data_IF_815093464023
#
_entry.id   IF_815093464023
#
_cell.length_a   1.000
_cell.length_b   1.000
_cell.length_c   1.000
_cell.angle_alpha   90.00
_cell.angle_beta   90.00
_cell.angle_gamma   90.00
#
_symmetry.space_group_name_H-M   'P 1'
#
loop_
_entity.id
_entity.type
_entity.pdbx_description
1 polymer ?
#
# COMPACT_ATOMS: atom_id res chain seq x y z
N UNK A 1 -3.53 -23.81 -8.77
CA UNK A 1 -3.78 -24.26 -7.55
C UNK A 1 -2.79 -25.33 -7.09
N UNK A 2 -2.84 -26.18 -7.42
CA UNK A 2 -1.97 -27.64 -6.80
C UNK A 2 -0.08 -26.83 -6.96
N UNK A 3 0.36 -26.02 -7.39
CA UNK A 3 1.30 -25.31 -7.64
C UNK A 3 1.41 -24.51 -5.51
N UNK A 4 0.40 -23.03 -6.09
CA UNK A 4 0.47 -22.82 -5.13
C UNK A 4 0.31 -23.39 -3.56
N UNK A 5 -0.86 -24.22 -3.42
CA UNK A 5 -0.71 -25.14 -2.46
C UNK A 5 0.46 -25.95 -1.99
N UNK A 6 1.25 -26.30 -2.88
CA UNK A 6 2.53 -26.95 -2.55
C UNK A 6 3.72 -25.94 -2.05
N UNK A 7 3.83 -24.41 -2.74
CA UNK A 7 4.14 -23.45 -2.46
C UNK A 7 3.96 -23.16 -0.47
N UNK A 8 2.57 -23.49 -0.22
CA UNK A 8 2.18 -22.65 1.50
C UNK A 8 3.00 -24.13 1.69
N UNK A 9 2.54 -25.55 1.63
CA UNK A 9 2.95 -26.50 2.65
C UNK A 9 4.70 -26.34 2.54
N UNK A 10 5.63 -26.24 1.43
CA UNK A 10 6.55 -26.16 1.75
C UNK A 10 7.07 -25.20 2.79
N UNK A 11 6.42 -24.06 3.03
CA UNK A 11 6.78 -23.05 4.34
C UNK A 11 6.58 -23.53 5.32
N UNK A 12 5.40 -24.16 5.46
CA UNK A 12 4.50 -24.42 6.78
C UNK A 12 5.92 -25.73 7.24
N UNK A 13 6.21 -26.47 6.35
CA UNK A 13 7.38 -27.93 6.63
C UNK A 13 8.38 -27.22 6.68
N UNK A 14 9.02 -26.28 6.01
CA UNK A 14 10.39 -25.12 6.53
C UNK A 14 10.19 -24.35 8.46
N UNK A 15 8.92 -24.82 8.67
CA UNK A 15 8.73 -24.31 10.32
C UNK A 15 7.75 -23.02 10.41
N UNK A 16 7.72 -22.37 9.29
CA UNK A 16 6.92 -21.39 9.45
C UNK A 16 5.06 -21.22 9.25
N UNK A 17 4.89 -19.74 9.69
CA UNK A 17 3.39 -19.73 9.89
C UNK A 17 2.57 -19.30 8.46
N UNK A 18 1.48 -20.19 8.32
CA UNK A 18 1.08 -20.05 7.12
C UNK A 18 -0.14 -19.65 7.19
N UNK A 19 -1.02 -18.53 6.38
CA UNK A 19 -2.60 -17.65 6.55
C UNK A 19 -3.32 -17.89 5.33
N UNK A 20 -4.12 -17.22 5.25
CA UNK A 20 -5.15 -17.09 3.79
C UNK A 20 -4.50 -16.47 3.18
N UNK A 21 -3.67 -15.12 3.86
CA UNK A 21 -2.43 -14.23 2.83
C UNK A 21 -1.39 -14.92 2.33
N UNK A 22 -0.89 -16.22 2.61
CA UNK A 22 0.04 -16.89 1.66
C UNK A 22 -0.73 -17.63 0.22
N UNK A 23 -1.80 -17.89 0.76
CA UNK A 23 -2.82 -18.50 -0.98
C UNK A 23 -3.34 -17.50 -1.42
N UNK A 24 -3.62 -16.14 -0.82
CA UNK A 24 -3.64 -15.08 -1.81
C UNK A 24 -2.73 -13.98 -2.29
N UNK A 25 -1.36 -14.14 -1.67
CA UNK A 25 -0.36 -13.46 -2.27
C UNK A 25 0.02 -13.94 -3.64
N UNK A 26 0.52 -16.06 -2.97
CA UNK A 26 0.78 -16.77 -4.42
C UNK A 26 -0.49 -16.77 -5.51
N UNK A 27 -1.77 -16.36 -5.11
CA UNK A 27 -3.27 -16.50 -6.09
C UNK A 27 -3.15 -15.25 -6.95
N UNK A 28 -2.47 -13.95 -6.40
CA UNK A 28 -2.04 -13.05 -7.20
C UNK A 28 -0.93 -12.47 -7.59
N UNK A 29 0.07 -13.70 -7.72
CA UNK A 29 1.21 -13.32 -8.45
C UNK A 29 1.24 -14.04 -9.48
N UNK A 30 0.40 -14.81 -10.10
CA UNK A 30 -0.11 -15.49 -10.94
C UNK A 30 -0.48 -14.77 -11.73
N UNK A 31 -1.24 -13.55 -11.51
CA UNK A 31 -1.90 -12.06 -12.40
C UNK A 31 -0.91 -10.99 -12.51
N UNK A 32 -0.05 -11.09 -11.55
CA UNK A 32 0.58 -9.52 -11.19
C UNK A 32 2.03 -10.35 -11.48
N UNK A 33 2.64 -10.83 -12.24
CA UNK A 33 4.14 -11.68 -11.94
C UNK A 33 4.22 -11.77 -12.93
N UNK A 34 4.95 -11.44 -13.92
CA UNK A 34 5.15 -11.88 -15.54
C UNK A 34 6.81 -13.09 -15.18
N UNK A 35 6.82 -14.08 -14.76
CA UNK A 35 7.68 -15.04 -14.49
C UNK A 35 6.46 -16.22 -14.15
N UNK A 36 7.08 -17.47 -14.36
CA UNK A 36 6.95 -19.33 -14.48
C UNK A 36 6.35 -18.95 -13.02
N UNK A 37 5.20 -19.87 -13.16
CA UNK A 37 4.34 -19.66 -11.52
C UNK A 37 4.31 -18.57 -10.68
N UNK A 38 4.50 -17.18 -11.30
CA UNK A 38 4.21 -15.77 -10.66
C UNK A 38 5.66 -15.56 -9.86
N UNK A 39 6.98 -16.26 -10.02
CA UNK A 39 7.53 -15.90 -9.63
C UNK A 39 8.35 -16.10 -8.48
N UNK A 40 7.93 -17.60 -7.86
CA UNK A 40 7.88 -17.58 -6.34
C UNK A 40 9.86 -17.76 -5.75
N UNK A 41 10.33 -17.64 -6.98
CA UNK A 41 12.09 -17.20 -6.15
C UNK A 41 11.91 -15.71 -6.34
N UNK A 42 11.23 -15.01 -6.62
CA UNK A 42 10.95 -13.41 -6.37
C UNK A 42 11.15 -13.22 -5.22
N UNK A 43 12.18 -12.34 -4.75
CA UNK A 43 12.11 -11.48 -3.24
C UNK A 43 12.13 -10.16 -3.03
N UNK A 44 11.72 -9.21 -2.56
CA UNK A 44 11.40 -7.83 -2.63
C UNK A 44 12.35 -7.38 -2.41
N UNK A 45 13.74 -7.81 -1.24
CA UNK A 45 15.18 -7.42 -1.46
C UNK A 45 15.90 -7.95 -2.74
N UNK A 46 15.53 -8.47 -3.56
CA UNK A 46 16.43 -8.88 -4.89
C UNK A 46 15.93 -7.86 -6.07
N UNK A 47 14.94 -6.96 -5.45
CA UNK A 47 15.53 -5.84 -6.49
C UNK A 47 16.62 -4.53 -5.98
N UNK A 48 17.29 -4.75 -5.30
CA UNK A 48 18.36 -4.12 -4.44
C UNK A 48 19.65 -4.56 -5.39
N UNK A 49 18.82 -5.64 -6.15
CA UNK A 49 20.53 -6.14 -7.05
C UNK A 49 20.52 -6.05 -8.77
N UNK A 50 19.12 -5.61 -9.19
CA UNK A 50 18.95 -4.98 -10.22
C UNK A 50 19.72 -3.89 -10.58
N UNK A 51 20.06 -3.76 -11.51
CA UNK A 51 21.03 -2.57 -12.74
C UNK A 51 20.79 -1.58 -12.57
N UNK A 52 19.08 -1.53 -13.16
CA UNK A 52 18.35 -0.53 -13.16
C UNK A 52 17.52 0.29 -11.97
N UNK A 53 17.76 -0.67 -10.94
CA UNK A 53 17.89 0.01 -9.41
C UNK A 53 19.01 0.91 -8.71
N UNK A 54 20.08 -0.07 -9.10
CA UNK A 54 21.24 0.29 -8.75
C UNK A 54 21.85 1.76 -9.20
N UNK A 55 21.57 1.55 -10.60
CA UNK A 55 21.91 3.22 -11.36
C UNK A 55 21.06 4.31 -11.33
N UNK A 56 20.07 4.03 -10.51
CA UNK A 56 18.75 5.00 -9.97
C UNK A 56 17.66 5.32 -11.30
N UNK A 57 17.56 4.42 -12.36
CA UNK A 57 16.77 4.20 -13.42
C UNK A 57 15.52 3.96 -13.08
N UNK A 58 15.24 2.83 -11.63
CA UNK A 58 13.37 2.84 -10.89
C UNK A 58 13.97 3.59 -9.85
N UNK A 59 12.54 3.95 -9.29
CA UNK A 59 12.58 4.82 -7.83
C UNK A 59 12.20 3.76 -6.94
N UNK A 60 12.88 3.74 -5.59
CA UNK A 60 12.96 3.49 -4.58
C UNK A 60 11.34 2.57 -4.35
N UNK A 61 10.77 1.42 -4.62
CA UNK A 61 9.54 1.10 -4.35
C UNK A 61 9.53 0.89 -2.33
N UNK A 62 8.29 0.91 -2.15
CA UNK A 62 7.77 1.02 -0.69
C UNK A 62 6.34 0.52 -0.92
N UNK A 63 6.37 -0.44 0.18
CA UNK A 63 5.15 -1.17 0.74
C UNK A 63 4.82 -0.93 1.95
N UNK A 64 3.21 -0.64 2.17
CA UNK A 64 3.09 -0.49 3.86
C UNK A 64 1.82 -1.41 3.99
N UNK A 65 2.03 -2.01 5.36
CA UNK A 65 1.03 -2.59 5.83
C UNK A 65 1.08 -1.94 7.88
N UNK A 66 0.16 -2.48 8.36
CA UNK A 66 -0.59 -1.48 9.43
C UNK A 66 -0.57 -3.44 10.61
N UNK A 67 0.27 -3.06 11.80
CA UNK A 67 -0.18 -4.35 13.06
C UNK A 67 -1.54 -4.46 13.23
N UNK A 68 -1.66 -5.27 13.17
CA UNK A 68 -3.08 -6.06 13.48
C UNK A 68 -3.80 -5.33 14.68
N UNK A 69 -5.05 -4.80 14.69
CA UNK A 69 -5.65 -4.37 16.39
C UNK A 69 -6.53 -5.09 15.74
N UNK A 70 -7.64 -4.99 16.83
CA UNK A 70 -8.69 -5.12 17.01
C UNK A 70 -9.80 -3.97 16.25
N UNK A 71 -10.30 -4.40 15.58
CA UNK A 71 -11.39 -3.74 14.90
C UNK A 71 -11.89 -2.57 15.44
N UNK A 72 -11.97 -2.66 16.84
CA UNK A 72 -12.43 -1.14 17.25
C UNK A 72 -11.29 -0.11 17.71
N UNK A 73 -9.92 -1.13 17.94
CA UNK A 73 -9.24 0.02 17.77
C UNK A 73 -8.30 0.73 16.32
N UNK A 74 -8.02 -0.10 15.32
CA UNK A 74 -7.58 -0.07 14.05
C UNK A 74 -8.03 1.21 13.62
N UNK A 75 -7.08 2.42 13.59
CA UNK A 75 -7.48 4.10 13.16
C UNK A 75 -5.92 4.75 12.88
N UNK A 76 -5.88 5.45 12.36
CA UNK A 76 -4.50 5.78 11.91
C UNK A 76 -4.11 6.64 12.84
N UNK A 77 -4.54 7.31 14.38
CA UNK A 77 -3.86 7.51 15.58
C UNK A 77 -2.97 6.56 16.27
N UNK A 78 -3.55 5.08 16.23
CA UNK A 78 -2.98 4.54 17.18
C UNK A 78 -2.45 3.03 16.34
N UNK A 79 -2.42 2.76 15.65
CA UNK A 79 -1.90 1.59 14.56
C UNK A 79 -0.46 2.04 14.45
N UNK A 80 0.34 1.02 14.26
CA UNK A 80 1.74 0.98 13.61
C UNK A 80 1.74 0.67 12.29
N UNK A 81 2.43 1.82 11.57
CA UNK A 81 2.32 1.62 9.98
C UNK A 81 3.82 1.07 9.88
N UNK A 82 4.05 -0.29 8.70
CA UNK A 82 5.22 -0.64 8.84
C UNK A 82 5.72 -0.49 7.66
N UNK A 83 6.63 -0.06 6.91
CA UNK A 83 7.35 -0.09 5.52
C UNK A 83 8.01 -1.09 5.50
N UNK A 84 7.76 -1.06 3.96
CA UNK A 84 8.48 -2.72 3.44
C UNK A 84 9.13 -2.19 2.08
N UNK A 85 10.74 -1.63 2.03
CA UNK A 85 11.29 -1.43 1.07
C UNK A 85 12.46 -2.49 0.68
N UNK A 86 13.49 -2.25 -0.77
CA UNK A 86 14.04 -3.36 -0.95
C UNK A 86 15.47 -3.97 0.24
N UNK A 87 15.65 -2.81 1.01
CA UNK A 87 16.26 -3.05 2.03
C UNK A 87 16.54 -3.17 3.58
N UNK A 88 15.02 -3.19 3.71
CA UNK A 88 14.03 -3.30 5.43
C UNK A 88 12.71 -3.44 5.33
N UNK A 89 12.53 -3.68 6.61
CA UNK A 89 10.78 -3.90 6.44
C UNK A 89 11.00 -3.65 8.40
N UNK A 90 10.00 -2.17 8.58
CA UNK A 90 10.31 -1.92 9.70
C UNK A 90 9.36 -0.70 9.95
N UNK A 91 9.08 -0.01 11.07
CA UNK A 91 8.57 1.19 11.35
C UNK A 91 9.00 2.51 11.77
N UNK A 92 8.35 3.43 11.62
CA UNK A 92 9.17 4.84 11.95
C UNK A 92 8.36 5.43 13.88
N UNK A 93 7.53 4.08 13.97
CA UNK A 93 6.57 4.73 14.97
C UNK A 93 7.32 4.63 16.28
N UNK A 94 7.30 5.64 17.14
CA UNK A 94 8.43 5.81 18.56
C UNK A 94 8.37 4.61 19.47
N UNK A 95 7.31 4.37 19.90
CA UNK A 95 7.07 2.93 20.57
C UNK A 95 7.78 1.40 19.68
N UNK A 96 8.53 1.51 18.43
CA UNK A 96 9.34 0.04 18.02
C UNK A 96 10.35 1.11 17.32
N UNK A 97 10.17 2.47 16.53
CA UNK A 97 11.59 3.08 16.14
C UNK A 97 12.67 1.82 15.48
N UNK A 98 12.39 1.08 14.66
CA UNK A 98 13.42 0.02 14.26
C UNK A 98 13.16 -0.46 12.65
N UNK A 99 14.03 -1.16 12.38
CA UNK A 99 14.35 -1.55 11.13
C UNK A 99 15.18 -2.95 10.56
N UNK A 100 14.24 -3.97 10.18
CA UNK A 100 15.44 -4.78 9.94
C UNK A 100 15.48 -5.58 8.57
N UNK A 101 16.91 -6.03 8.61
CA UNK A 101 17.29 -5.97 7.16
C UNK A 101 16.19 -7.30 6.22
N UNK A 102 15.75 -6.41 4.70
CA UNK A 102 14.46 -7.16 3.93
C UNK A 102 14.88 -8.86 3.90
N UNK A 103 15.98 -8.70 3.48
CA UNK A 103 16.97 -9.89 2.90
C UNK A 103 16.90 -10.89 4.14
N UNK A 104 16.53 -10.83 5.34
CA UNK A 104 17.10 -11.54 6.55
C UNK A 104 15.96 -11.50 7.26
N UNK A 105 14.60 -10.95 7.15
CA UNK A 105 13.49 -10.69 7.49
C UNK A 105 12.99 -12.21 8.33
N UNK A 106 13.62 -13.07 7.77
CA UNK A 106 12.61 -14.60 8.42
C UNK A 106 13.78 -15.40 9.22
N UNK A 107 14.60 -14.15 9.98
CA UNK A 107 15.61 -15.02 11.17
C UNK A 107 15.26 -14.91 11.95
N UNK A 108 15.82 -15.70 13.11
CA UNK A 108 15.22 -15.28 14.84
C UNK A 108 16.17 -14.23 15.51
N UNK A 109 15.18 -13.14 15.03
CA UNK A 109 16.40 -11.81 16.13
C UNK A 109 15.54 -11.77 17.34
N UNK A 110 16.93 -12.01 18.32
CA UNK A 110 16.58 -11.40 19.97
C UNK A 110 17.30 -10.14 19.87
N UNK A 111 16.16 -9.34 20.81
CA UNK A 111 17.16 -8.21 21.20
C UNK A 111 17.69 -7.52 20.45
N UNK A 112 17.13 -7.58 18.87
CA UNK A 112 17.75 -6.40 17.57
C UNK A 112 18.95 -7.01 17.12
N UNK A 113 19.00 -8.77 17.43
CA UNK A 113 20.47 -8.88 16.42
C UNK A 113 19.98 -10.45 16.24
N UNK A 114 20.49 -11.40 15.43
CA UNK A 114 20.60 -12.78 15.30
C UNK A 114 21.37 -13.51 15.66
N UNK A 115 21.28 -14.28 17.06
CA UNK A 115 22.30 -15.16 17.51
C UNK A 115 23.43 -16.20 16.65
N UNK A 116 24.86 -15.69 17.45
CA UNK A 116 25.83 -16.12 16.27
C UNK A 116 25.59 -17.68 16.00
N UNK A 117 25.14 -18.73 16.65
CA UNK A 117 24.71 -19.97 16.73
C UNK A 117 23.53 -20.06 15.75
N UNK A 118 22.66 -19.25 15.11
CA UNK A 118 21.76 -19.01 14.47
C UNK A 118 21.75 -18.55 13.30
N UNK A 119 21.20 -19.39 12.29
CA UNK A 119 21.30 -19.50 11.06
C UNK A 119 20.45 -18.48 10.15
N UNK A 120 20.95 -17.58 9.40
CA UNK A 120 19.82 -16.27 8.91
C UNK A 120 19.49 -17.00 7.62
N UNK A 121 18.30 -16.89 7.56
CA UNK A 121 16.75 -16.85 6.63
C UNK A 121 16.81 -15.69 5.45
N UNK A 122 16.76 -16.58 4.42
CA UNK A 122 16.97 -15.40 2.75
C UNK A 122 15.11 -16.32 2.44
N UNK A 123 14.65 -15.28 1.53
CA UNK A 123 13.53 -15.54 0.75
C UNK A 123 12.54 -15.29 1.13
N UNK A 124 12.37 -15.25 2.40
CA UNK A 124 10.92 -14.75 3.39
C UNK A 124 10.32 -14.03 3.07
N UNK A 125 11.03 -12.65 2.38
CA UNK A 125 10.68 -11.95 1.66
C UNK A 125 9.85 -12.01 0.03
N UNK A 126 9.52 -13.38 -0.12
CA UNK A 126 9.04 -13.23 -1.75
C UNK A 126 7.69 -12.58 -2.00
N UNK A 127 7.70 -12.17 -3.09
CA UNK A 127 7.49 -10.65 -3.57
C UNK A 127 6.01 -11.18 -3.59
N UNK A 128 5.33 -11.85 -3.98
CA UNK A 128 3.82 -12.47 -3.53
C UNK A 128 3.63 -12.54 -1.98
N UNK A 129 4.24 -13.20 -1.35
CA UNK A 129 3.85 -13.02 -0.11
C UNK A 129 3.44 -11.52 0.28
N UNK A 130 4.87 -10.68 0.05
CA UNK A 130 4.61 -9.18 0.25
C UNK A 130 3.22 -8.69 0.31
N UNK A 131 2.95 -8.24 -1.49
CA UNK A 131 1.48 -8.24 -2.60
C UNK A 131 0.26 -8.69 -1.08
N UNK A 132 0.49 -9.97 -0.65
CA UNK A 132 0.10 -10.42 -0.07
C UNK A 132 -1.03 -9.70 1.41
N UNK A 133 0.25 -9.78 1.84
CA UNK A 133 0.36 -9.03 3.35
C UNK A 133 -0.26 -7.23 3.25
N UNK A 134 0.07 -6.63 2.22
CA UNK A 134 -0.20 -5.57 2.26
C UNK A 134 -1.40 -5.27 1.29
N UNK A 135 -2.37 -6.67 1.36
CA UNK A 135 -4.04 -6.57 0.49
C UNK A 135 -4.51 -7.38 1.27
N UNK A 136 -4.01 -7.83 2.49
CA UNK A 136 -5.05 -8.99 3.32
C UNK A 136 -7.07 -8.41 3.97
N UNK A 137 -7.01 -7.13 3.28
CA UNK A 137 -8.64 -7.11 3.23
C UNK A 137 -9.38 -7.82 2.25
N UNK A 138 -8.66 -8.33 1.95
CA UNK A 138 -9.63 -9.22 0.66
C UNK A 138 -9.45 -10.90 1.13
N UNK A 139 -9.16 -10.94 1.95
CA UNK A 139 -9.66 -12.35 3.08
C UNK A 139 -11.16 -12.48 3.21
N UNK A 140 -12.23 -10.94 3.19
CA UNK A 140 -13.54 -11.37 2.75
C UNK A 140 -13.57 -12.04 1.52
N UNK A 141 -13.03 -11.71 0.10
CA UNK A 141 -13.12 -12.56 -1.31
C UNK A 141 -12.43 -14.23 -0.81
N UNK A 142 -11.42 -14.45 -0.24
CA UNK A 142 -10.32 -15.64 0.29
C UNK A 142 -12.06 -16.37 1.20
N UNK A 143 -12.47 -15.94 1.77
CA UNK A 143 -13.24 -16.41 2.70
C UNK A 143 -14.67 -16.72 1.94
N UNK A 144 -15.47 -15.69 0.62
CA UNK A 144 -16.17 -16.31 -0.08
C UNK A 144 -15.99 -17.21 -1.23
N UNK A 145 -14.58 -17.07 -1.60
CA UNK A 145 -13.80 -17.89 -2.52
C UNK A 145 -13.55 -19.34 -1.78
N UNK A 146 -13.45 -19.94 -0.30
CA UNK A 146 -13.25 -20.59 0.11
C UNK A 146 -14.72 -21.45 0.16
N UNK A 147 -15.74 -20.79 0.14
CA UNK A 147 -17.64 -21.31 0.43
C UNK A 147 -18.13 -21.88 -0.80
N UNK A 148 -17.23 -21.49 -2.14
CA UNK A 148 -17.52 -22.07 -3.08
C UNK A 148 -17.57 -23.45 -3.46
N UNK A 149 -18.62 -24.56 -3.59
CA UNK A 149 -19.12 -25.63 -3.77
C UNK A 149 -17.50 -26.63 -4.69
N UNK A 150 -16.92 -25.62 -5.69
CA UNK A 150 -16.26 -25.94 -6.46
C UNK A 150 -14.49 -26.38 -5.89
N UNK A 151 -14.41 -25.88 -4.37
CA UNK A 151 -13.02 -25.79 -3.62
C UNK A 151 -13.36 -26.15 -2.41
N UNK A 152 -14.45 -27.49 -1.95
CA UNK A 152 -14.22 -27.95 -0.78
C UNK A 152 -12.80 -28.47 -0.19
N UNK A 153 -12.06 -29.22 -1.00
CA UNK A 153 -11.23 -30.04 -0.49
C UNK A 153 -9.91 -28.92 -0.19
N UNK A 154 -10.05 -27.58 -0.89
CA UNK A 154 -8.75 -26.70 -0.26
C UNK A 154 -9.68 -26.07 1.16
N UNK A 155 -11.40 -25.83 1.23
CA UNK A 155 -11.21 -25.46 2.47
C UNK A 155 -11.23 -26.31 3.40
N UNK A 156 -10.84 -27.48 3.47
CA UNK A 156 -10.73 -28.53 4.52
C UNK A 156 -8.85 -28.26 4.07
N UNK A 157 -8.34 -27.99 3.29
CA UNK A 157 -7.14 -27.88 3.78
C UNK A 157 -6.40 -26.77 4.49
N UNK A 158 -7.36 -25.47 4.14
CA UNK A 158 -7.58 -23.84 4.43
C UNK A 158 -8.12 -23.90 6.20
N UNK A 159 -9.19 -24.51 6.40
CA UNK A 159 -9.60 -25.24 7.47
C UNK A 159 -8.67 -25.51 8.42
N UNK A 160 -7.52 -26.51 7.97
CA UNK A 160 -6.56 -27.04 8.76
C UNK A 160 -5.16 -26.32 9.38
N UNK A 161 -5.57 -25.09 8.48
CA UNK A 161 -4.58 -23.88 8.82
C UNK A 161 -5.13 -23.31 10.15
N UNK A 162 -5.85 -23.45 10.45
CA UNK A 162 -6.86 -23.10 11.63
C UNK A 162 -6.17 -22.35 12.94
N UNK A 163 -4.81 -23.30 13.47
CA UNK A 163 -4.26 -22.88 14.33
C UNK A 163 -3.72 -21.55 14.68
N UNK A 164 -4.91 -20.45 14.22
CA UNK A 164 -4.27 -19.09 14.83
C UNK A 164 -5.37 -17.82 13.81
N UNK A 165 -4.74 -16.64 13.77
CA UNK A 165 -5.66 -15.69 12.97
C UNK A 165 -5.12 -16.00 11.56
N UNK A 166 -6.26 -16.30 11.02
CA UNK A 166 -5.57 -16.60 9.65
C UNK A 166 -6.25 -15.44 8.76
N UNK A 167 -6.54 -14.40 9.38
CA UNK A 167 -7.30 -12.98 8.71
C UNK A 167 -5.65 -12.39 8.66
N UNK A 168 -4.43 -12.51 8.82
CA UNK A 168 -3.31 -11.78 8.81
C UNK A 168 -1.92 -12.50 8.11
N UNK A 169 -1.22 -11.68 7.45
CA UNK A 169 0.30 -11.65 7.67
C UNK A 169 0.91 -12.35 8.75
N UNK A 170 1.36 -13.61 8.32
CA UNK A 170 2.49 -13.83 10.02
C UNK A 170 3.80 -13.38 9.69
N UNK A 171 4.49 -12.86 10.37
CA UNK A 171 5.78 -12.30 10.19
C UNK A 171 6.54 -13.03 11.62
N UNK A 172 7.06 -14.46 11.38
CA UNK A 172 7.38 -15.78 11.94
C UNK A 172 8.39 -15.66 11.91
N UNK A 173 9.90 -15.77 12.11
CA UNK A 173 10.07 -14.94 13.61
C UNK A 173 9.67 -13.51 13.48
N UNK A 174 9.29 -12.71 14.32
CA UNK A 174 9.15 -11.69 14.64
C UNK A 174 10.32 -10.96 14.95
N UNK A 175 10.67 -10.02 13.85
CA UNK A 175 12.29 -9.17 13.73
C UNK A 175 12.74 -8.29 14.93
N UNK A 176 11.30 -7.64 15.81
CA UNK A 176 11.30 -6.61 16.69
C UNK A 176 11.54 -7.60 18.03
N UNK A 177 11.65 -8.84 18.25
CA UNK A 177 11.36 -9.81 19.64
C UNK A 177 12.60 -9.30 20.39
N UNK A 178 12.27 -8.93 21.66
CA UNK A 178 12.98 -8.18 22.88
C UNK A 178 13.52 -7.06 22.16
N UNK A 179 13.22 -5.80 21.16
CA UNK A 179 13.88 -5.28 20.73
C UNK A 179 13.01 -4.62 21.47
N UNK A 180 13.92 -2.97 21.90
CA UNK A 180 13.19 -2.07 22.53
C UNK A 180 11.94 -2.19 23.41
N UNK A 181 12.63 -3.02 24.52
CA UNK A 181 11.38 -3.55 25.83
C UNK A 181 10.76 -2.43 26.57
N UNK A 182 11.51 -1.01 26.85
CA UNK A 182 10.52 -0.41 27.37
C UNK A 182 9.18 -0.03 26.43
N UNK A 183 9.38 0.05 25.43
CA UNK A 183 8.11 0.97 24.29
C UNK A 183 7.51 -0.35 23.54
N UNK A 184 7.81 -1.29 23.03
CA UNK A 184 7.43 -2.04 22.05
C UNK A 184 6.40 -2.88 22.51
N UNK A 185 5.41 -2.81 22.01
CA UNK A 185 4.06 -3.31 21.94
C UNK A 185 4.18 -4.69 21.38
N UNK A 186 4.99 -5.28 20.80
CA UNK A 186 5.42 -6.58 20.09
C UNK A 186 6.99 -7.30 20.85
N UNK A 187 7.70 -6.39 21.83
CA UNK A 187 8.50 -7.33 22.23
C UNK A 187 8.51 -8.54 22.80
N UNK A 188 7.51 -9.18 23.24
CA UNK A 188 7.43 -10.82 23.74
C UNK A 188 6.75 -11.47 22.66
N UNK A 189 6.18 -10.70 21.10
CA UNK A 189 5.10 -11.64 20.84
C UNK A 189 6.51 -12.42 19.51
N UNK A 190 6.53 -13.86 19.56
CA UNK A 190 7.23 -14.68 18.96
C UNK A 190 6.76 -13.92 16.66
N UNK A 191 5.32 -13.84 16.95
CA UNK A 191 4.86 -12.98 15.47
C UNK A 191 4.35 -11.55 15.14
N UNK A 192 4.96 -11.44 14.43
CA UNK A 192 4.72 -9.74 14.06
C UNK A 192 3.46 -10.34 13.11
N UNK A 193 2.44 -10.23 13.54
CA UNK A 193 1.08 -9.91 12.76
C UNK A 193 0.63 -8.53 11.64
N UNK A 194 0.94 -8.50 10.88
CA UNK A 194 0.45 -7.43 9.88
C UNK A 194 -0.84 -7.43 8.92
N UNK A 195 -1.39 -6.29 8.48
CA UNK A 195 -2.25 -6.55 7.79
C UNK A 195 -2.61 -4.75 6.69
N UNK A 196 -3.47 -5.40 5.93
CA UNK A 196 -4.02 -4.34 4.93
C UNK A 196 -3.27 -2.76 5.15
N UNK A 197 -2.62 -1.86 4.51
CA UNK A 197 -1.72 -0.69 4.68
C UNK A 197 -3.60 0.38 4.86
N UNK A 198 -4.44 0.30 4.12
CA UNK A 198 -5.54 0.78 4.13
C UNK A 198 -6.90 0.71 5.52
N UNK A 199 -6.15 -0.56 5.94
CA UNK A 199 -7.38 -0.92 7.18
C UNK A 199 -7.27 0.40 8.34
N UNK A 200 -6.18 1.01 8.55
CA UNK A 200 -6.55 2.37 9.26
C UNK A 200 -6.89 3.38 8.49
N UNK A 201 -7.61 3.71 7.66
CA UNK A 201 -8.13 4.39 6.53
C UNK A 201 -7.01 5.87 5.62
N UNK A 202 -5.75 5.21 6.32
CA UNK A 202 -5.02 5.82 5.50
C UNK A 202 -4.67 5.06 3.94
N UNK A 203 -5.33 4.88 3.27
CA UNK A 203 -4.74 4.49 1.98
C UNK A 203 -4.04 5.22 0.93
N UNK A 204 -3.85 6.17 1.11
CA UNK A 204 -2.39 6.68 0.73
C UNK A 204 -1.53 6.49 1.53
N UNK A 205 -0.47 5.85 0.94
CA UNK A 205 1.15 5.56 1.66
C UNK A 205 2.13 6.35 2.09
N UNK A 206 1.37 7.69 2.82
CA UNK A 206 1.80 8.61 2.58
C UNK A 206 3.24 8.74 3.90
N UNK A 207 2.80 8.00 4.83
CA UNK A 207 3.84 7.94 5.73
C UNK A 207 5.54 7.75 5.67
N UNK A 208 5.79 6.65 4.60
CA UNK A 208 6.90 6.55 4.57
C UNK A 208 8.18 7.93 4.11
N UNK A 209 6.96 8.67 2.71
CA UNK A 209 7.79 9.77 2.09
C UNK A 209 7.65 11.20 3.23
N UNK A 210 7.01 10.91 4.43
CA UNK A 210 6.83 12.36 4.88
C UNK A 210 7.87 12.25 6.33
N UNK A 211 9.04 11.30 6.45
CA UNK A 211 10.24 11.69 7.06
C UNK A 211 10.93 12.30 6.85
N UNK A 212 11.56 13.03 8.26
CA UNK A 212 12.38 14.34 7.86
C UNK A 212 13.65 13.89 7.03
N UNK A 213 13.95 12.68 7.56
CA UNK A 213 15.21 12.43 6.84
C UNK A 213 15.44 11.89 5.69
N UNK A 214 13.86 11.66 4.84
CA UNK A 214 14.54 11.55 3.40
C UNK A 214 13.95 13.09 2.53
N UNK A 215 13.80 13.93 3.09
CA UNK A 215 13.65 15.40 2.61
C UNK A 215 13.38 15.95 1.39
N UNK A 216 11.86 14.90 1.46
CA UNK A 216 10.97 14.70 -0.03
C UNK A 216 10.33 16.39 -0.02
N UNK A 217 10.09 17.06 -1.08
CA UNK A 217 10.11 18.14 -1.05
C UNK A 217 8.35 18.31 -1.92
N UNK A 218 8.00 17.05 -3.21
CA UNK A 218 6.84 17.23 -2.98
C UNK A 218 6.29 15.66 -2.93
N UNK A 219 5.12 15.45 -3.14
CA UNK A 219 4.65 14.30 -2.98
C UNK A 219 3.31 13.86 -3.93
N UNK A 220 3.41 13.50 -5.21
CA UNK A 220 1.79 12.63 -5.78
C UNK A 220 1.06 12.33 -5.49
N UNK A 221 -0.10 12.35 -4.44
CA UNK A 221 -0.54 11.42 -3.94
C UNK A 221 -2.05 11.28 -5.19
N UNK A 222 -1.76 10.04 -5.90
CA UNK A 222 -2.71 9.40 -6.48
C UNK A 222 -4.12 8.36 -5.91
N UNK A 223 -5.15 9.13 -5.30
CA UNK A 223 -6.09 8.42 -4.61
C UNK A 223 -6.94 7.76 -5.59
N UNK A 224 -7.10 6.33 -5.09
CA UNK A 224 -8.29 5.17 -5.72
C UNK A 224 -8.95 4.61 -4.77
N UNK A 225 -9.53 5.53 -3.92
CA UNK A 225 -10.06 4.98 -2.63
C UNK A 225 -12.20 4.74 -2.97
N UNK A 226 -12.20 4.10 -2.56
CA UNK A 226 -13.83 3.81 -2.90
C UNK A 226 -14.74 4.34 -1.77
N UNK A 227 -14.95 5.66 -1.59
CA UNK A 227 -15.75 6.32 -0.66
C UNK A 227 -17.30 6.78 -1.03
N UNK A 228 -17.52 7.75 -1.72
CA UNK A 228 -18.57 8.34 -2.16
C UNK A 228 -18.59 7.98 -3.55
N UNK A 229 -19.92 7.11 -3.71
CA UNK A 229 -20.21 6.48 -4.55
C UNK A 229 -18.66 5.81 -5.72
N UNK A 230 -17.99 5.01 -4.63
CA UNK A 230 -16.91 4.12 -5.03
C UNK A 230 -15.71 5.19 -5.72
N UNK A 231 -16.51 6.60 -5.53
CA UNK A 231 -14.64 7.51 -5.69
C UNK A 231 -14.43 8.27 -4.59
N UNK A 232 -12.99 8.89 -4.20
CA UNK A 232 -12.57 9.36 -3.12
C UNK A 232 -13.27 11.04 -2.85
N UNK A 233 -13.19 10.92 -1.71
CA UNK A 233 -13.75 12.62 -0.92
C UNK A 233 -12.77 12.93 0.02
N UNK A 234 -11.07 12.27 -0.09
CA UNK A 234 -10.50 12.92 0.70
C UNK A 234 -10.33 12.27 2.30
N UNK A 235 -10.93 11.09 2.55
CA UNK A 235 -10.73 10.59 3.45
C UNK A 235 -9.27 9.71 3.95
N UNK A 236 -8.34 9.74 3.43
CA UNK A 236 -7.42 9.40 2.88
C UNK A 236 -5.97 10.17 3.85
N UNK A 237 -6.44 11.25 3.11
CA UNK A 237 -5.60 12.74 3.23
C UNK A 237 -6.05 13.14 4.72
N UNK A 238 -7.67 13.08 5.11
CA UNK A 238 -7.91 13.72 6.67
C UNK A 238 -7.21 12.64 7.54
N UNK A 239 -7.08 11.14 7.01
CA UNK A 239 -6.68 9.94 8.30
C UNK A 239 -5.20 10.72 8.54
N UNK A 240 -4.36 10.66 7.36
CA UNK A 240 -3.09 11.03 7.54
C UNK A 240 -2.68 12.57 8.28
N UNK A 241 -3.65 13.43 7.84
CA UNK A 241 -3.58 14.64 8.62
C UNK A 241 -3.68 14.58 10.36
N UNK A 242 -4.64 13.83 10.63
CA UNK A 242 -5.66 13.48 12.00
C UNK A 242 -3.93 12.98 12.80
N UNK A 243 -3.32 11.77 11.87
CA UNK A 243 -2.04 11.03 12.22
C UNK A 243 -1.27 12.08 12.62
N UNK A 244 -1.27 13.07 11.67
CA UNK A 244 0.15 13.97 12.30
C UNK A 244 -0.33 14.97 13.06
N UNK A 245 -1.28 15.17 13.60
CA UNK A 245 -2.14 16.37 14.78
C UNK A 245 -2.15 15.62 16.47
N UNK A 246 -2.41 14.33 15.88
CA UNK A 246 -2.87 13.10 17.20
C UNK A 246 -2.40 11.87 17.35
N UNK A 247 -1.60 11.27 16.81
CA UNK A 247 -0.86 10.20 16.35
C UNK A 247 -0.19 9.59 18.02
N UNK A 248 0.14 9.09 18.34
CA UNK A 248 0.18 8.58 20.02
C UNK A 248 1.53 8.27 19.63
N UNK A 249 2.32 7.47 18.56
CA UNK A 249 3.42 6.69 18.09
C UNK A 249 3.95 7.74 17.32
N UNK A 250 3.83 9.01 16.75
CA UNK A 250 4.61 9.72 16.09
C UNK A 250 6.08 9.97 15.79
N UNK A 251 6.37 9.80 14.93
CA UNK A 251 8.10 10.47 14.54
C UNK A 251 8.41 11.51 14.12
N UNK A 252 7.12 12.26 15.10
CA UNK A 252 7.50 14.11 14.57
C UNK A 252 7.76 14.06 13.13
N UNK A 253 6.95 13.66 12.13
CA UNK A 253 6.84 14.69 10.68
C UNK A 253 5.50 15.25 10.85
N UNK A 254 5.69 16.28 9.87
CA UNK A 254 4.90 17.80 9.50
C UNK A 254 4.00 17.57 8.39
N UNK A 255 2.47 17.87 8.43
CA UNK A 255 1.80 17.53 6.95
C UNK A 255 0.80 18.58 6.97
N UNK A 256 0.82 19.14 5.70
CA UNK A 256 0.11 20.71 5.15
C UNK A 256 -1.29 20.27 5.74
N UNK A 257 -2.14 21.27 6.22
CA UNK A 257 -3.81 21.19 7.03
C UNK A 257 -4.11 20.58 5.28
N UNK A 258 -5.62 19.99 6.22
CA UNK A 258 -6.42 19.29 5.22
C UNK A 258 -7.58 19.67 5.71
N UNK A 259 -8.60 20.20 4.68
CA UNK A 259 -10.21 20.33 5.29
C UNK A 259 -11.03 19.08 5.66
N UNK A 260 -12.14 19.22 6.91
CA UNK A 260 -13.20 18.04 6.90
C UNK A 260 -13.62 17.39 5.63
N UNK A 261 -14.20 16.02 5.18
CA UNK A 261 -14.71 15.10 4.34
C UNK A 261 -15.40 16.18 2.90
N UNK A 262 -16.71 16.86 4.14
CA UNK A 262 -17.58 17.69 3.59
C UNK A 262 -17.26 18.82 2.86
N UNK A 263 -16.32 19.83 3.17
CA UNK A 263 -15.21 20.86 2.52
C UNK A 263 -14.71 20.21 1.27
N UNK A 264 -14.40 19.06 1.42
CA UNK A 264 -13.42 18.54 0.55
C UNK A 264 -14.29 17.85 -0.58
N UNK A 265 -15.50 18.02 -0.73
CA UNK A 265 -16.94 17.58 -1.73
C UNK A 265 -17.54 18.39 -1.90
N UNK A 266 -17.50 19.72 -1.37
CA UNK A 266 -18.51 20.69 -1.71
C UNK A 266 -17.94 21.52 -2.47
N UNK A 267 -16.54 21.98 -2.16
CA UNK A 267 -15.90 22.28 -2.95
C UNK A 267 -15.02 21.80 -4.38
N UNK A 268 -15.54 20.77 -4.46
CA UNK A 268 -14.88 20.07 -5.24
C UNK A 268 -13.23 20.05 -5.42
N UNK A 269 -12.78 19.20 -4.80
CA UNK A 269 -11.10 19.14 -4.06
C UNK A 269 -10.93 17.98 -4.35
N UNK A 270 -12.25 16.74 -4.41
CA UNK A 270 -12.16 15.60 -4.84
C UNK A 270 -12.75 15.11 -6.41
N UNK A 271 -12.64 15.96 -7.11
CA UNK A 271 -13.25 15.56 -9.17
C UNK A 271 -11.97 16.41 -9.41
N UNK A 272 -11.23 17.11 -9.07
CA UNK A 272 -9.83 17.49 -9.95
C UNK A 272 -8.79 17.97 -8.86
N UNK A 273 -7.82 17.58 -9.31
CA UNK A 273 -6.06 18.01 -8.87
C UNK A 273 -6.20 18.94 -8.07
N UNK A 274 -5.63 18.85 -6.89
CA UNK A 274 -5.36 19.47 -5.79
C UNK A 274 -4.45 20.17 -5.13
N UNK A 275 -3.75 20.96 -4.68
CA UNK A 275 -2.23 21.51 -4.31
C UNK A 275 -2.67 21.42 -2.78
N UNK A 276 -2.29 20.64 -1.76
CA UNK A 276 -2.20 21.34 0.06
C UNK A 276 -0.77 21.72 0.22
N UNK A 277 -0.75 22.66 1.20
CA UNK A 277 0.61 23.45 2.07
C UNK A 277 1.43 24.22 0.39
N UNK A 278 1.06 24.43 -0.49
CA UNK A 278 1.59 25.40 -1.36
C UNK A 278 2.09 27.03 -0.43
N UNK A 279 1.53 27.61 0.74
CA UNK A 279 2.65 28.11 1.20
C UNK A 279 3.26 27.50 2.44
N UNK A 280 4.30 27.51 2.12
CA UNK A 280 5.25 26.54 3.14
C UNK A 280 5.18 27.44 4.68
N UNK A 281 5.10 29.05 4.55
CA UNK A 281 5.10 29.74 6.11
C UNK A 281 3.91 29.48 7.03
N UNK A 282 2.88 28.79 6.53
CA UNK A 282 1.26 28.45 7.11
C UNK A 282 1.79 26.57 7.36
N UNK A 283 2.52 26.20 7.44
CA UNK A 283 3.19 24.63 8.04
C UNK A 283 3.52 25.04 9.10
N UNK A 284 3.34 24.20 10.50
CA UNK A 284 3.93 23.90 11.75
C UNK A 284 5.30 22.92 11.20
N UNK A 285 6.27 23.56 11.13
CA UNK A 285 7.55 22.25 10.55
C UNK A 285 8.38 22.30 9.04
N UNK A 286 8.34 21.20 8.85
CA UNK A 286 9.20 20.90 7.08
C UNK A 286 8.06 19.89 6.84
N UNK A 287 7.12 20.27 6.12
CA UNK A 287 6.50 19.10 5.16
C UNK A 287 6.34 19.63 3.39
N UNK A 288 6.56 18.31 2.86
CA UNK A 288 5.91 18.29 0.88
C UNK A 288 4.63 18.90 1.06
N UNK A 289 4.92 19.44 -0.17
CA UNK A 289 3.66 19.97 -0.67
C UNK A 289 3.20 18.83 -1.32
N UNK A 290 1.56 18.60 -1.32
CA UNK A 290 0.95 17.20 -1.75
C UNK A 290 0.34 18.10 -2.65
N UNK A 291 0.28 17.17 -3.94
CA UNK A 291 -0.27 17.77 -4.92
C UNK A 291 -1.52 16.02 -5.26
N UNK A 292 -2.82 16.23 -4.99
CA UNK A 292 -3.61 15.59 -4.19
C UNK A 292 -4.35 15.20 -6.24
N UNK A 293 -4.34 14.26 -6.66
CA UNK A 293 -4.81 13.48 -7.91
C UNK A 293 -5.77 12.58 -7.67
N UNK A 294 -7.30 13.09 -7.54
CA UNK A 294 -8.60 11.86 -7.00
C UNK A 294 -8.78 10.92 -8.39
N UNK A 295 -8.95 10.23 -8.42
CA UNK A 295 -9.87 8.76 -9.11
C UNK A 295 -11.21 9.94 -9.87
N UNK A 296 -11.18 10.02 -11.03
CA UNK A 296 -12.21 11.01 -11.28
C UNK A 296 -13.29 10.51 -12.60
N UNK A 297 -14.19 11.19 -13.08
CA UNK A 297 -14.38 10.06 -14.23
C UNK A 297 -14.06 11.73 -15.11
N UNK A 298 -13.05 11.44 -16.38
CA UNK A 298 -13.31 12.08 -17.42
C UNK A 298 -13.71 11.60 -18.47
N UNK A 299 -12.93 10.29 -19.82
CA UNK A 299 -13.34 9.50 -20.76
C UNK A 299 -14.58 8.17 -20.08
N UNK A 300 -14.22 8.03 -18.63
CA UNK A 300 -14.34 6.95 -18.24
C UNK A 300 -15.00 6.52 -16.89
N UNK A 301 -15.78 5.94 -16.46
CA UNK A 301 -16.24 5.86 -14.75
C UNK A 301 -15.77 4.66 -14.58
N UNK A 302 -14.46 5.11 -13.85
CA UNK A 302 -13.42 4.39 -12.49
C UNK A 302 -13.97 3.80 -11.72
N UNK A 303 -15.03 4.63 -11.22
CA UNK A 303 -15.28 3.97 -9.91
C UNK A 303 -16.06 2.47 -9.67
N UNK A 304 -15.28 1.83 -9.81
CA UNK A 304 -15.54 0.42 -9.78
C UNK A 304 -15.10 -0.39 -8.32
N UNK A 305 -16.16 -1.51 -8.11
CA UNK A 305 -16.24 -2.31 -6.65
C UNK A 305 -14.57 -2.54 -6.56
N UNK A 306 -13.94 -2.21 -5.37
CA UNK A 306 -13.31 -2.58 -5.08
C UNK A 306 -12.69 -4.25 -4.89
N UNK A 307 -14.11 -4.91 -4.86
CA UNK A 307 -14.13 -6.20 -4.71
C UNK A 307 -14.34 -6.91 -6.31
N UNK A 308 -14.45 -6.04 -7.17
CA UNK A 308 -14.44 -6.36 -9.32
C UNK A 308 -12.71 -7.07 -8.95
N UNK A 309 -12.83 -8.36 -9.54
CA UNK A 309 -11.45 -9.02 -10.01
C UNK A 309 -11.76 -9.16 -11.48
N UNK A 310 -12.53 -9.63 -12.60
CA UNK A 310 -12.69 -9.61 -13.66
C UNK A 310 -13.25 -8.28 -14.38
N UNK A 311 -12.11 -7.79 -15.69
CA UNK A 311 -12.80 -6.56 -16.16
C UNK A 311 -12.94 -7.49 -17.68
N UNK A 312 -13.42 -7.03 -18.46
CA UNK A 312 -12.98 -7.15 -20.28
C UNK A 312 -11.77 -6.40 -20.62
N UNK A 313 -11.32 -6.19 -21.81
CA UNK A 313 -10.18 -5.50 -21.83
C UNK A 313 -10.25 -4.39 -22.51
N UNK A 314 -11.48 -4.26 -22.70
CA UNK A 314 -11.99 -2.49 -23.28
C UNK A 314 -12.66 -1.87 -22.16
N UNK A 315 -12.96 -2.89 -21.16
CA UNK A 315 -13.38 -1.77 -19.49
C UNK A 315 -11.74 -0.99 -19.19
N UNK A 316 -11.09 -2.60 -18.94
CA UNK A 316 -9.61 -2.15 -18.45
C UNK A 316 -9.13 -1.05 -19.41
N UNK A 317 -8.92 -0.73 -20.71
CA UNK A 317 -7.88 -0.24 -21.36
C UNK A 317 -9.04 1.36 -20.86
N UNK A 318 -10.40 1.12 -20.92
CA UNK A 318 -10.88 2.59 -20.36
C UNK A 318 -10.73 3.16 -19.51
N UNK A 319 -10.87 2.38 -18.57
CA UNK A 319 -9.94 2.76 -17.08
C UNK A 319 -8.71 3.20 -16.80
N UNK A 320 -7.54 2.48 -17.43
CA UNK A 320 -6.40 3.02 -17.59
C UNK A 320 -6.09 4.16 -18.72
N UNK A 321 -6.95 4.46 -19.25
CA UNK A 321 -7.13 5.60 -20.28
C UNK A 321 -7.83 6.59 -19.90
N UNK A 322 -8.68 6.66 -18.73
CA UNK A 322 -8.96 7.75 -17.55
C UNK A 322 -7.96 8.06 -16.58
N UNK A 323 -7.26 6.98 -16.30
CA UNK A 323 -6.22 7.13 -15.39
C UNK A 323 -5.28 7.75 -15.49
N UNK A 324 -5.02 8.23 -16.77
CA UNK A 324 -3.80 9.00 -17.69
C UNK A 324 -4.56 10.23 -17.23
N UNK A 325 -5.91 10.33 -18.21
CA UNK A 325 -6.67 12.01 -18.76
C UNK A 325 -6.39 12.18 -16.88
N UNK A 326 -7.46 11.81 -15.75
CA UNK A 326 -7.01 12.96 -14.59
C UNK A 326 -5.88 13.17 -14.10
N UNK A 327 -4.96 12.45 -14.56
CA UNK A 327 -3.18 12.33 -13.98
C UNK A 327 -2.23 13.08 -14.23
N UNK A 328 -3.31 13.97 -15.79
CA UNK A 328 -2.64 14.51 -16.75
C UNK A 328 -3.24 15.70 -17.33
N UNK A 329 -4.52 15.73 -16.57
CA UNK A 329 -5.52 16.82 -17.16
C UNK A 329 -5.71 16.68 -18.40
N UNK A 330 -6.03 15.57 -18.72
CA UNK A 330 -6.55 15.27 -20.54
C UNK A 330 -4.92 15.46 -21.24
N UNK A 331 -3.50 15.22 -20.96
CA UNK A 331 -2.44 15.34 -21.70
C UNK A 331 -2.62 17.40 -21.89
N UNK A 332 -2.77 17.58 -21.34
CA UNK A 332 -3.10 19.24 -20.93
C UNK A 332 -4.12 19.77 -21.82
N UNK A 333 -5.05 19.39 -22.25
CA UNK A 333 -6.30 19.30 -22.97
C UNK A 333 -7.35 19.86 -22.15
N UNK A 334 -7.61 19.78 -20.75
CA UNK A 334 -8.00 20.60 -20.06
C UNK A 334 -8.02 21.71 -19.23
N UNK A 335 -6.22 21.76 -19.40
CA UNK A 335 -5.62 22.79 -18.85
C UNK A 335 -3.99 23.05 -19.25
N UNK A 336 -3.90 23.60 -20.11
CA UNK A 336 -2.66 23.76 -21.08
C UNK A 336 -1.40 24.08 -20.03
N UNK A 337 -2.12 24.70 -19.11
CA UNK A 337 -0.52 24.79 -17.74
C UNK A 337 -0.43 23.43 -16.83
N UNK A 338 -1.43 22.91 -16.87
CA UNK A 338 -0.85 21.21 -15.93
C UNK A 338 0.64 20.86 -16.06
N UNK A 339 1.75 21.16 -16.95
CA UNK A 339 2.81 20.55 -16.74
C UNK A 339 3.29 21.67 -16.48
N UNK A 340 3.37 22.90 -16.40
CA UNK A 340 3.69 24.27 -16.09
C UNK A 340 3.65 24.12 -14.12
N UNK A 341 2.35 24.22 -13.37
CA UNK A 341 1.90 23.68 -12.27
C UNK A 341 2.85 22.48 -12.00
N UNK A 342 3.00 21.24 -12.40
CA UNK A 342 3.65 20.30 -11.93
C UNK A 342 5.20 20.80 -11.63
N UNK A 343 5.96 21.88 -12.53
CA UNK A 343 7.36 22.09 -12.35
C UNK A 343 7.00 23.06 -11.44
N UNK A 344 6.08 23.58 -11.19
CA UNK A 344 6.01 24.70 -9.85
C UNK A 344 5.99 24.13 -8.60
N UNK A 345 5.27 23.12 -8.75
CA UNK A 345 4.89 21.80 -7.61
C UNK A 345 6.31 21.23 -6.60
N UNK A 346 7.21 21.04 -8.03
CA UNK A 346 8.74 20.43 -7.83
C UNK A 346 9.10 21.23 -6.98
N UNK A 347 9.18 22.57 -7.92
CA UNK A 347 10.24 23.87 -7.11
C UNK A 347 9.97 24.18 -6.50
N UNK A 348 8.68 24.20 -5.62
CA UNK A 348 7.91 25.07 -4.14
C UNK A 348 9.07 25.06 -3.14
N UNK A 349 9.47 23.70 -2.43
CA UNK A 349 9.94 24.12 -1.38
C UNK A 349 11.43 24.35 -1.73
N UNK A 350 12.08 23.84 -2.77
CA UNK A 350 13.27 24.53 -3.31
C UNK A 350 13.32 26.23 -3.25
N UNK A 351 12.46 26.79 -3.82
CA UNK A 351 12.50 27.99 -3.68
C UNK A 351 11.92 28.71 -2.50
N UNK A 352 11.22 28.06 -1.51
CA UNK A 352 11.47 28.59 -0.15
C UNK A 352 12.38 28.46 0.68
N UNK A 353 13.03 27.49 0.60
CA UNK A 353 14.49 27.50 1.22
C UNK A 353 15.70 28.14 0.46
N UNK A 354 16.14 28.24 -0.71
CA UNK A 354 16.85 29.45 -1.13
C UNK A 354 16.25 30.69 -1.29
N UNK A 355 15.47 31.21 -1.02
CA UNK A 355 14.42 32.70 -0.95
C UNK A 355 14.24 33.01 -2.20
N UNK A 356 13.70 32.21 -3.15
CA UNK A 356 14.24 32.58 -4.69
C UNK A 356 12.67 32.99 -4.59
N UNK A 357 12.43 34.00 -5.27
CA UNK A 357 11.06 34.62 -5.51
C UNK A 357 10.30 33.92 -6.86
N UNK A 358 9.19 33.68 -6.23
CA UNK A 358 7.95 32.72 -6.92
C UNK A 358 7.70 33.16 -8.16
N UNK A 359 8.05 32.70 -9.47
CA UNK A 359 7.64 33.30 -10.89
C UNK A 359 6.21 33.07 -10.49
N UNK A 360 5.85 33.78 -11.89
CA UNK A 360 4.21 34.00 -12.51
C UNK A 360 3.61 33.33 -12.65
N UNK A 361 4.54 32.64 -13.50
CA UNK A 361 3.73 31.23 -13.76
C UNK A 361 3.37 30.56 -12.84
N UNK A 362 4.64 30.09 -11.34
CA UNK A 362 3.90 29.41 -10.76
C UNK A 362 2.77 30.23 -9.33
N UNK A 363 3.00 31.29 -9.86
CA UNK A 363 2.09 32.25 -8.79
C UNK A 363 0.36 31.98 -9.36
N UNK A 364 0.32 31.80 -10.79
CA UNK A 364 -1.22 31.59 -11.27
C UNK A 364 -1.17 30.33 -11.28
N UNK A 365 -0.78 29.13 -11.01
CA UNK A 365 -0.76 27.60 -11.02
C UNK A 365 -1.16 27.46 -9.16
N UNK A 366 -0.34 28.15 -8.50
CA UNK A 366 -0.64 28.02 -6.83
C UNK A 366 -2.22 28.71 -6.80
N UNK A 367 -2.60 29.76 -7.75
CA UNK A 367 -3.84 30.81 -7.41
C UNK A 367 -4.79 29.54 -8.00
N UNK A 368 -5.06 28.77 -8.86
CA UNK A 368 -5.63 28.07 -9.65
C UNK A 368 -5.94 26.69 -8.54
N UNK A 369 -4.40 25.97 -8.76
CA UNK A 369 -4.60 24.54 -7.80
C UNK A 369 -4.91 23.93 -5.94
N UNK A 370 -4.08 25.56 -5.34
CA UNK A 370 -4.21 25.27 -4.12
C UNK A 370 -5.23 25.58 -3.66
N UNK A 371 -6.00 24.90 -2.46
CA UNK A 371 -6.88 25.03 -1.57
C UNK A 371 -6.20 26.34 -0.65
N UNK A 372 -7.20 26.99 -0.41
CA UNK A 372 -6.77 28.83 0.52
C UNK A 372 -6.92 28.57 1.54
N UNK A 373 -7.94 27.45 2.60
CA UNK A 373 -8.22 27.59 3.41
C UNK A 373 -9.90 27.95 3.56
N UNK A 374 -10.45 28.03 2.51
CA UNK A 374 -11.96 28.01 2.52
C UNK A 374 -12.11 26.97 3.17
N UNK A 375 -13.48 26.93 3.94
CA UNK A 375 -14.42 25.80 4.45
C UNK A 375 -15.93 25.61 4.18
N UNK A 376 -16.85 24.74 3.81
CA UNK A 376 -17.84 24.42 3.48
C UNK A 376 -18.53 22.99 4.20
N UNK A 377 -19.03 23.08 5.56
CA UNK A 377 -18.95 21.90 6.25
C UNK A 377 -20.75 21.42 5.99
N UNK A 378 -20.84 22.05 5.12
CA UNK A 378 -22.60 21.09 5.63
C UNK A 378 -22.82 20.32 4.62
N UNK A 379 -23.89 19.44 5.40
CA UNK A 379 -24.18 17.70 4.99
C UNK A 379 -23.89 17.82 3.66
N UNK A 380 -23.18 16.53 3.79
CA UNK A 380 -23.34 15.67 1.87
C UNK A 380 -23.49 14.99 2.00
N UNK A 381 -24.94 15.06 1.65
CA UNK A 381 -25.89 13.68 1.29
C UNK A 381 -25.22 12.64 0.53
N UNK A 382 -25.07 11.44 1.06
CA UNK A 382 -24.92 10.43 0.30
C UNK A 382 -26.12 9.66 -0.73
N UNK A 383 -26.49 9.80 -1.35
CA UNK A 383 -27.28 9.05 -2.49
C UNK A 383 -27.00 7.38 -2.26
N UNK A 384 -28.02 6.55 -1.22
CA UNK A 384 -28.06 4.64 -1.51
C UNK A 384 -28.47 4.61 -2.84
N UNK A 385 -27.69 3.67 -3.22
CA UNK A 385 -28.24 2.93 -4.49
C UNK A 385 -29.42 2.05 -4.39
N UNK A 386 -30.11 2.69 -4.35
CA UNK A 386 -32.18 1.52 -4.49
C UNK A 386 -31.60 0.15 -5.22
N UNK A 387 -32.16 -0.78 -4.14
CA UNK A 387 -31.78 -2.19 -4.38
C UNK A 387 -32.92 -2.38 -5.06
N UNK A 388 -32.41 -2.72 -6.53
CA UNK A 388 -33.56 -3.34 -7.41
C UNK A 388 -33.54 -4.72 -7.19
N UNK A 389 -35.00 -5.08 -7.05
CA UNK A 389 -35.45 -6.83 -6.37
C UNK A 389 -35.33 -7.68 -7.62
N UNK A 390 -34.29 -8.32 -7.31
CA UNK A 390 -33.70 -9.38 -8.34
C UNK A 390 -35.00 -10.64 -8.51
N UNK A 391 -35.62 -10.25 -9.41
CA UNK A 391 -36.88 -11.14 -9.99
C UNK A 391 -35.74 -12.31 -10.63
N UNK A 392 -36.14 -13.64 -10.29
CA UNK A 392 -35.16 -14.76 -11.20
C UNK A 392 -35.13 -14.70 -12.78
N UNK A 393 -33.84 -14.91 -13.29
CA UNK A 393 -34.19 -15.98 -14.84
C UNK A 393 -32.98 -16.80 -14.66
N UNK A 394 -33.77 -18.34 -14.77
CA UNK A 394 -32.75 -19.32 -14.64
C UNK A 394 -32.22 -20.07 -16.02
N UNK A 395 -31.44 -19.95 -16.89
CA UNK A 395 -31.00 -20.25 -18.25
C UNK A 395 -29.81 -20.92 -18.45
N UNK A 396 -29.64 -21.84 -18.30
CA UNK A 396 -28.60 -23.09 -18.93
C UNK A 396 -27.20 -22.81 -19.75
N UNK A 397 -26.49 -23.41 -20.09
CA UNK A 397 -25.29 -24.00 -20.95
C UNK A 397 -23.95 -23.65 -20.37
N UNK A 398 -22.98 -24.35 -20.10
CA UNK A 398 -21.73 -25.19 -20.51
C UNK A 398 -21.18 -25.03 -21.55
N UNK A 399 -20.11 -25.19 -21.94
CA UNK A 399 -19.00 -25.89 -21.89
C UNK A 399 -17.78 -25.30 -22.53
N UNK A 400 -16.33 -26.29 -22.29
CA UNK A 400 -14.92 -26.19 -23.16
C UNK A 400 -14.05 -25.83 -22.68
N UNK A 401 -12.62 -26.16 -21.93
CA UNK A 401 -11.99 -27.21 -22.69
C UNK A 401 -10.55 -26.93 -23.12
N UNK A 402 -9.72 -26.69 -22.82
CA UNK A 402 -8.96 -26.82 -22.47
C UNK A 402 -7.51 -26.98 -23.97
N UNK A 403 -6.43 -26.54 -23.59
CA UNK A 403 -4.83 -27.12 -23.60
C UNK A 403 -3.86 -26.79 -23.39
N UNK A 404 -2.44 -27.47 -22.12
CA UNK A 404 -1.58 -28.75 -22.26
C UNK A 404 -0.64 -27.55 -22.78
N UNK A 405 1.22 -27.64 -22.38
CA UNK A 405 2.03 -28.06 -21.44
C UNK A 405 3.26 -27.90 -21.72
N UNK A 406 4.09 -27.70 -20.72
CA UNK A 406 6.11 -28.18 -21.24
C UNK A 406 6.78 -26.83 -21.00
N UNK A 407 8.35 -26.91 -20.60
CA UNK A 407 9.17 -27.73 -19.57
C UNK A 407 10.15 -26.94 -19.16
N UNK A 408 10.64 -26.96 -17.97
CA UNK A 408 11.83 -27.30 -17.42
C UNK A 408 13.10 -27.07 -17.91
N UNK A 409 14.64 -26.44 -17.45
CA UNK A 409 14.98 -27.20 -16.13
C UNK A 409 16.27 -25.99 -15.82
N UNK A 410 17.03 -26.06 -14.82
CA UNK A 410 17.65 -25.23 -14.05
C UNK A 410 19.45 -25.08 -13.71
N UNK A 411 19.66 -24.24 -13.30
CA UNK A 411 20.86 -24.07 -12.93
C UNK A 411 21.26 -22.96 -11.80
N UNK A 412 22.93 -23.44 -10.94
CA UNK A 412 22.69 -23.27 -9.20
C UNK A 412 23.33 -22.32 -8.68
N UNK A 413 23.44 -22.49 -7.06
CA UNK A 413 23.94 -21.39 -5.94
C UNK A 413 25.05 -21.27 -5.74
N UNK A 414 25.68 -20.04 -4.63
CA UNK A 414 26.63 -19.99 -4.18
C UNK A 414 26.62 -18.79 -3.16
N UNK A 415 27.28 -19.52 -1.66
CA UNK A 415 26.92 -19.29 -0.41
C UNK A 415 27.31 -17.84 0.49
N UNK A 416 27.05 -17.34 1.41
CA UNK A 416 27.11 -16.03 2.14
C UNK A 416 27.91 -15.84 3.19
N UNK A 417 28.19 -13.97 3.48
CA UNK A 417 28.83 -13.44 4.47
C UNK A 417 27.62 -12.99 5.58
N UNK A 418 28.04 -12.53 6.68
CA UNK A 418 27.46 -11.88 7.80
C UNK A 418 27.29 -10.65 7.83
N UNK A 419 26.14 -10.23 8.48
CA UNK A 419 25.39 -8.78 8.71
C UNK A 419 24.57 -8.73 10.12
N UNK A 420 24.37 -7.30 10.38
CA UNK A 420 23.66 -6.63 11.89
C UNK A 420 22.91 -5.38 11.50
N UNK A 421 21.44 -5.20 11.94
CA UNK A 421 20.17 -4.11 12.24
C UNK A 421 21.01 -3.21 12.68
N UNK A 422 20.60 -1.83 11.91
CA UNK A 422 20.65 -0.46 12.03
C UNK A 422 19.64 -0.18 12.46
N UNK A 423 19.89 1.08 13.93
CA UNK A 423 18.98 2.42 14.20
C UNK A 423 18.52 3.77 13.49
N UNK A 424 17.15 4.05 13.50
CA UNK A 424 16.74 5.06 13.21
C UNK A 424 16.41 6.12 13.74
#
# INVERSE_FOLDING_TARGET
>A
MRKILNNIKSKQEAGFNVSATDFWGRALSFQLIDAPDGGPAYTFSSIALQDDFKDGSIPLPMLVATRSLSKKAQNSVISNVFEMNPFELGTWDTNIAGFAPMEYIGSNFSGGTVPFNDPCVKGFDQVGFLIGATSTIFEVAISRFAKSKRFSLIRNKLQNLKNGKNNVAHFQPNPFFGFNPDVNPTVKSKDLSLVDGGLDKQNLPLLPLLQQSRKVDVIFAVDSSANLQNFPNGTALVATYERALKGKFNSKFSFPSIPDQNTFVNLGLNKRPTFFGCDASNITGDAPLIVYIPNSKYSAASNTSTFKRKYSESLRNQIIQNGYEFSTQANGTVDPQWPVCIGCAALSRSMTRTRTPIPTACQNCFSSYCWDGTLNQSYVEIPVPVKKSRKSFFGRFSSLGSFLRNKLTPGPKILPRHMHLKMV
#
